data_IF_896800265505
#
_entry.id   IF_896800265505
#
_cell.length_a   1.000
_cell.length_b   1.000
_cell.length_c   1.000
_cell.angle_alpha   90.00
_cell.angle_beta   90.00
_cell.angle_gamma   90.00
#
_symmetry.space_group_name_H-M   'P 1'
#
loop_
_entity.id
_entity.type
_entity.pdbx_description
1 polymer ?
#
# COMPACT_ATOMS: atom_id res chain seq x y z
N UNK A 1 13.08 19.77 -13.38
CA UNK A 1 12.56 19.19 -12.15
C UNK A 1 11.08 18.29 -12.41
N UNK A 2 11.45 16.91 -12.48
CA UNK A 2 10.11 16.30 -12.76
C UNK A 2 9.45 16.12 -11.97
N UNK A 3 8.25 16.44 -10.92
CA UNK A 3 7.61 16.83 -10.30
C UNK A 3 6.91 15.48 -10.12
N UNK A 4 6.88 13.84 -9.59
CA UNK A 4 5.72 13.00 -9.03
C UNK A 4 4.57 13.41 -8.58
N UNK A 5 3.88 14.16 -9.15
CA UNK A 5 2.65 13.98 -8.67
C UNK A 5 1.82 12.55 -7.82
N UNK A 6 1.64 12.91 -6.57
CA UNK A 6 1.28 11.36 -6.00
C UNK A 6 -0.45 10.87 -6.90
N UNK A 7 -0.48 9.59 -6.61
CA UNK A 7 -1.68 8.98 -7.10
C UNK A 7 -2.59 8.98 -6.12
N UNK A 8 -4.00 9.43 -6.62
CA UNK A 8 -5.44 9.46 -5.46
C UNK A 8 -5.95 7.75 -5.14
N UNK A 9 -5.72 7.41 -4.13
CA UNK A 9 -6.90 5.97 -4.42
C UNK A 9 -7.50 6.28 -3.24
N UNK A 10 -8.49 5.92 -3.46
CA UNK A 10 -9.92 6.43 -2.30
C UNK A 10 -10.48 4.32 -2.22
N UNK A 11 -11.48 4.59 -1.23
CA UNK A 11 -12.46 3.40 -0.93
C UNK A 11 -13.60 4.35 -0.37
N UNK A 12 -14.55 3.22 0.33
CA UNK A 12 -14.95 4.41 1.74
C UNK A 12 -14.18 4.99 2.57
N UNK A 13 -13.30 4.31 3.22
CA UNK A 13 -13.22 4.68 4.27
C UNK A 13 -11.47 4.87 4.21
N UNK A 14 -11.20 4.51 3.32
CA UNK A 14 -9.52 4.62 2.59
C UNK A 14 -8.81 3.85 3.11
N UNK A 15 -8.93 2.52 3.98
CA UNK A 15 -8.44 2.07 4.47
C UNK A 15 -8.20 0.23 4.33
N UNK A 16 -9.09 0.33 3.94
CA UNK A 16 -10.12 -0.97 3.55
C UNK A 16 -9.23 -1.63 1.84
N UNK A 17 -9.93 -1.59 1.07
CA UNK A 17 -9.11 -1.68 -1.03
C UNK A 17 -8.32 -0.91 -1.20
N UNK A 18 -8.45 0.58 -0.59
CA UNK A 18 -7.32 1.32 -0.53
C UNK A 18 -5.90 1.17 -0.58
N UNK A 19 -6.01 0.31 0.77
CA UNK A 19 -4.49 -0.16 1.64
C UNK A 19 -4.37 -1.71 0.62
N UNK A 20 -4.99 -2.39 0.10
CA UNK A 20 -4.91 -3.65 -0.80
C UNK A 20 -4.22 -3.05 -1.53
N UNK A 21 -4.80 -2.39 -2.46
CA UNK A 21 -4.57 -1.80 -3.73
C UNK A 21 -3.16 -0.94 -3.73
N UNK A 22 -2.61 -0.61 -2.49
CA UNK A 22 -1.37 0.06 -2.33
C UNK A 22 0.00 -1.29 -2.35
N UNK A 23 -0.81 -2.17 -1.12
CA UNK A 23 0.10 -3.50 -0.93
C UNK A 23 0.22 -3.95 -2.05
N UNK A 24 -0.65 -4.44 -3.15
CA UNK A 24 -0.34 -4.66 -3.98
C UNK A 24 0.76 -4.42 -5.36
N UNK A 25 0.20 -3.38 -5.53
CA UNK A 25 1.49 -2.59 -6.63
C UNK A 25 2.91 -2.02 -5.96
N UNK A 26 2.85 -2.19 -4.42
CA UNK A 26 4.45 -1.84 -3.70
C UNK A 26 4.96 -3.41 -4.07
N UNK A 27 4.55 -4.49 -3.88
CA UNK A 27 4.88 -5.46 -3.98
C UNK A 27 5.13 -5.88 -5.61
N UNK A 28 4.32 -5.80 -6.05
CA UNK A 28 4.95 -5.85 -8.09
C UNK A 28 5.97 -5.11 -8.12
N UNK A 29 6.19 -3.90 -7.70
CA UNK A 29 7.16 -2.74 -8.44
C UNK A 29 8.36 -3.89 -7.69
N UNK A 30 8.41 -4.37 -6.19
CA UNK A 30 9.24 -4.84 -5.56
C UNK A 30 9.81 -6.13 -6.36
N UNK A 31 8.69 -7.00 -7.11
CA UNK A 31 8.81 -8.44 -7.60
C UNK A 31 9.84 -7.75 -9.18
N UNK A 32 9.25 -6.87 -9.77
CA UNK A 32 9.89 -6.27 -10.72
C UNK A 32 11.27 -6.13 -10.79
N UNK A 33 11.41 -5.52 -9.85
CA UNK A 33 12.74 -5.26 -9.09
C UNK A 33 14.09 -5.75 -8.76
N UNK A 34 13.37 -7.15 -8.70
CA UNK A 34 14.20 -8.68 -8.03
C UNK A 34 14.43 -8.44 -6.45
N UNK A 35 13.21 -7.56 -6.07
CA UNK A 35 13.81 -7.45 -4.61
C UNK A 35 12.80 -8.53 -3.82
N UNK A 36 13.20 -8.66 -2.27
CA UNK A 36 12.48 -9.40 -1.98
C UNK A 36 10.75 -8.42 -1.28
N UNK A 37 9.63 -9.38 -1.18
CA UNK A 37 8.88 -8.59 -0.52
C UNK A 37 8.23 -9.21 0.85
N UNK A 38 8.02 -8.22 1.53
CA UNK A 38 7.86 -8.67 3.02
C UNK A 38 6.50 -8.29 3.45
N UNK A 39 5.23 -9.09 3.09
CA UNK A 39 4.15 -8.17 3.11
C UNK A 39 3.98 -7.79 4.52
N UNK A 40 3.69 -8.07 5.63
CA UNK A 40 3.20 -8.19 6.85
C UNK A 40 4.63 -6.47 7.12
N UNK A 41 5.94 -6.43 6.55
CA UNK A 41 6.36 -5.13 7.08
C UNK A 41 6.09 -3.83 6.32
N UNK A 42 5.91 -4.37 4.99
CA UNK A 42 4.63 -3.62 4.20
C UNK A 42 3.53 -2.82 4.36
N UNK A 43 2.72 -3.30 5.32
CA UNK A 43 1.49 -2.81 5.67
C UNK A 43 1.98 -2.64 7.02
N UNK A 44 2.67 -3.13 7.72
CA UNK A 44 3.01 -2.15 9.16
C UNK A 44 3.49 -0.96 8.61
N UNK A 45 4.40 -0.17 7.57
CA UNK A 45 4.71 1.13 7.48
C UNK A 45 3.32 1.67 6.71
N UNK A 46 2.23 0.99 5.99
CA UNK A 46 1.10 1.64 5.49
C UNK A 46 0.56 2.08 6.91
N UNK A 47 0.36 1.20 8.16
CA UNK A 47 -0.12 1.53 9.35
C UNK A 47 0.40 2.27 9.97
N UNK A 48 1.70 2.72 10.22
CA UNK A 48 1.99 3.74 10.62
C UNK A 48 1.67 5.03 10.04
N UNK A 49 1.77 5.17 8.70
CA UNK A 49 1.66 6.39 8.06
C UNK A 49 -0.02 6.64 8.04
N UNK A 50 -1.18 5.67 8.17
CA UNK A 50 -2.65 5.65 8.10
C UNK A 50 -3.25 4.67 8.95
N UNK A 51 -3.33 4.90 9.90
CA UNK A 51 -4.26 3.11 11.11
C UNK A 51 -5.00 2.85 10.13
N UNK A 52 -4.98 1.43 10.49
CA UNK A 52 -5.86 0.54 10.04
C UNK A 52 -5.64 0.02 8.50
N UNK A 53 -4.74 0.72 7.71
CA UNK A 53 -4.35 0.13 6.32
C UNK A 53 -4.61 -1.53 6.57
N UNK A 54 -4.83 -1.65 4.94
CA UNK A 54 -5.63 -3.00 5.22
C UNK A 54 -5.91 -3.73 5.94
N UNK A 55 -7.88 -3.95 5.97
CA UNK A 55 -8.87 -4.34 6.96
C UNK A 55 -9.17 -5.88 6.28
N UNK A 56 -9.19 -6.60 6.97
CA UNK A 56 -9.91 -7.74 6.87
C UNK A 56 -11.21 -7.33 7.32
N UNK A 57 -12.77 -8.35 7.07
CA UNK A 57 -13.61 -8.73 7.68
C UNK A 57 -13.03 -8.85 9.31
N UNK A 58 -14.78 -8.57 10.12
CA UNK A 58 -14.45 -8.68 10.98
C UNK A 58 -15.28 -10.24 10.91
#
# INVERSE_FOLDING_TARGET
HIKLEPTVVHCSAGIGRTGVLILMETALCLIEANQPVYPIEIVTNMRDQRAMMVQTSM
#
